data_IF_284014336814
#
_entry.id   IF_284014336814
#
_cell.length_a   1.000
_cell.length_b   1.000
_cell.length_c   1.000
_cell.angle_alpha   90.00
_cell.angle_beta   90.00
_cell.angle_gamma   90.00
#
_symmetry.space_group_name_H-M   'P 1'
#
loop_
_entity.id
_entity.type
_entity.pdbx_description
1 polymer ?
#
# COMPACT_ATOMS: atom_id res chain seq x y z
N UNK A 1 1.80 -19.54 12.76
CA UNK A 1 0.64 -19.20 11.14
C UNK A 1 1.57 -17.95 10.72
N UNK A 2 1.58 -18.01 9.31
CA UNK A 2 2.00 -16.82 8.36
C UNK A 2 0.62 -15.89 8.73
N UNK A 3 0.61 -14.48 9.49
CA UNK A 3 -0.45 -13.74 8.94
C UNK A 3 -1.06 -13.19 7.84
N UNK A 4 -2.05 -13.35 7.99
CA UNK A 4 -2.89 -12.89 6.55
C UNK A 4 -2.71 -11.77 6.50
N UNK A 5 -2.35 -10.64 5.30
CA UNK A 5 -2.23 -9.58 5.11
C UNK A 5 -3.34 -8.66 5.58
N UNK A 6 -4.62 -9.23 5.49
CA UNK A 6 -5.49 -8.51 5.56
C UNK A 6 -6.39 -8.20 7.01
N UNK A 7 -5.83 -9.06 8.03
CA UNK A 7 -5.94 -9.44 9.62
C UNK A 7 -5.20 -8.29 10.31
N UNK A 8 -6.27 -7.07 10.51
CA UNK A 8 -5.79 -6.73 11.87
C UNK A 8 -5.72 -7.56 12.59
N UNK A 9 -5.09 -7.38 14.37
CA UNK A 9 -4.71 -8.37 15.07
C UNK A 9 -6.35 -8.29 15.46
N UNK A 10 -6.94 -9.86 15.59
CA UNK A 10 -8.28 -10.73 15.93
C UNK A 10 -9.21 -9.75 15.13
N UNK A 11 -9.18 -8.99 13.96
CA UNK A 11 -10.60 -8.96 13.06
C UNK A 11 -10.45 -9.06 11.48
N UNK A 12 -11.19 -9.93 10.93
CA UNK A 12 -11.01 -10.11 9.49
C UNK A 12 -12.22 -9.49 8.90
N UNK A 13 -11.80 -9.02 7.82
CA UNK A 13 -13.17 -8.28 6.70
C UNK A 13 -13.40 -8.53 5.42
N UNK A 14 -14.23 -9.04 4.73
CA UNK A 14 -13.99 -9.20 3.59
C UNK A 14 -15.92 -8.81 3.07
N UNK A 15 -15.14 -7.88 1.54
CA UNK A 15 -16.61 -7.24 1.03
C UNK A 15 -17.47 -8.69 0.24
N UNK A 16 -18.58 -8.60 0.07
CA UNK A 16 -19.52 -9.16 -1.64
C UNK A 16 -20.10 -8.48 -1.76
N UNK A 17 -20.04 -7.62 -2.85
CA UNK A 17 -20.44 -6.82 -3.67
C UNK A 17 -21.01 -5.47 -2.10
N UNK A 18 -22.33 -5.52 -2.09
CA UNK A 18 -22.54 -4.45 -0.98
C UNK A 18 -22.51 -5.37 0.58
N UNK A 19 -22.31 -6.12 0.49
CA UNK A 19 -21.85 -6.84 1.66
C UNK A 19 -20.83 -6.63 2.66
N UNK A 20 -21.07 -5.88 3.69
CA UNK A 20 -19.31 -6.42 4.73
C UNK A 20 -19.04 -7.43 5.58
N UNK A 21 -18.50 -8.38 5.58
CA UNK A 21 -18.61 -9.07 6.45
C UNK A 21 -17.02 -9.05 7.42
N UNK A 22 -17.65 -8.97 8.95
CA UNK A 22 -16.54 -8.77 9.58
C UNK A 22 -16.97 -10.00 10.53
N UNK A 23 -15.52 -9.98 11.27
CA UNK A 23 -15.54 -11.30 11.82
C UNK A 23 -14.01 -10.70 13.07
N UNK A 24 -15.05 -10.97 14.16
CA UNK A 24 -13.37 -10.83 15.21
C UNK A 24 -13.03 -11.95 15.92
N UNK A 25 -12.28 -12.29 16.04
CA UNK A 25 -11.61 -13.34 16.76
C UNK A 25 -11.12 -13.51 17.66
N UNK A 26 -12.24 -14.01 18.89
CA UNK A 26 -11.51 -13.51 20.02
C UNK A 26 -12.67 -14.89 21.02
N UNK A 27 -12.36 -15.32 21.98
CA UNK A 27 -12.56 -16.56 22.60
C UNK A 27 -13.70 -16.55 23.47
N UNK A 28 -13.80 -15.23 23.82
CA UNK A 28 -15.22 -14.46 24.39
C UNK A 28 -16.32 -14.35 23.75
N UNK A 29 -17.62 -14.99 24.57
CA UNK A 29 -18.68 -14.73 23.98
C UNK A 29 -19.46 -13.62 24.36
N UNK A 30 -19.57 -12.88 23.27
CA UNK A 30 -20.62 -11.67 23.41
C UNK A 30 -21.77 -11.21 24.47
N UNK A 31 -22.51 -10.41 24.72
CA UNK A 31 -23.00 -9.58 24.13
C UNK A 31 -22.43 -8.30 22.78
N UNK A 32 -21.99 -8.57 21.41
CA UNK A 32 -20.72 -7.57 21.01
C UNK A 32 -22.20 -6.64 20.38
N UNK A 33 -21.69 -5.29 19.85
CA UNK A 33 -21.81 -4.51 19.23
C UNK A 33 -21.22 -3.75 17.99
N UNK A 34 -21.58 -4.01 16.89
CA UNK A 34 -20.68 -3.17 15.79
C UNK A 34 -21.12 -1.91 15.38
N UNK A 35 -20.39 -0.56 15.46
CA UNK A 35 -20.73 1.00 15.44
C UNK A 35 -19.94 1.59 14.53
N UNK A 36 -20.48 2.57 13.73
CA UNK A 36 -19.93 3.28 12.52
C UNK A 36 -19.85 4.28 13.17
N UNK A 37 -18.73 5.13 12.07
CA UNK A 37 -18.42 6.51 11.83
C UNK A 37 -18.17 6.94 10.35
N UNK A 38 -18.23 7.76 10.16
CA UNK A 38 -17.58 8.76 8.76
C UNK A 38 -16.20 9.05 8.91
N UNK A 39 -15.70 9.39 10.21
CA UNK A 39 -14.05 9.84 10.59
C UNK A 39 -13.61 8.80 11.34
N UNK A 40 -12.50 9.01 11.57
CA UNK A 40 -11.79 7.90 12.03
C UNK A 40 -11.11 8.36 13.45
N UNK A 41 -12.33 8.57 14.13
CA UNK A 41 -11.95 9.40 15.88
C UNK A 41 -13.24 8.76 16.37
N UNK A 42 -12.47 8.07 17.51
CA UNK A 42 -13.48 7.30 18.44
C UNK A 42 -14.45 7.36 19.23
N UNK A 43 -14.70 9.18 19.67
CA UNK A 43 -15.96 9.90 19.73
C UNK A 43 -17.02 10.21 18.84
N UNK A 44 -16.48 9.88 17.19
CA UNK A 44 -17.94 9.81 16.09
C UNK A 44 -18.28 8.50 15.94
N UNK A 45 -17.63 7.48 16.12
CA UNK A 45 -18.41 6.10 15.78
C UNK A 45 -19.21 5.70 16.74
N UNK A 46 -20.30 6.45 17.17
CA UNK A 46 -21.48 6.15 18.20
C UNK A 46 -22.82 5.05 17.28
N UNK A 47 -22.66 5.26 16.10
CA UNK A 47 -24.39 4.33 15.60
C UNK A 47 -23.64 2.98 15.32
N UNK A 48 -25.21 2.24 16.14
CA UNK A 48 -25.06 1.23 16.66
C UNK A 48 -25.50 0.45 14.88
N UNK A 49 -24.81 -0.48 14.14
CA UNK A 49 -25.77 -1.20 13.32
C UNK A 49 -25.61 -2.59 12.89
N UNK A 50 -24.93 -2.71 13.72
CA UNK A 50 -25.50 -5.08 14.03
C UNK A 50 -24.92 -5.28 15.57
N UNK A 51 -25.56 -6.32 16.04
CA UNK A 51 -25.24 -6.91 17.27
C UNK A 51 -25.35 -8.34 16.83
N UNK A 52 -24.50 -9.12 17.91
CA UNK A 52 -23.66 -10.42 17.62
C UNK A 52 -23.34 -11.07 19.07
N UNK A 53 -23.86 -12.22 18.95
CA UNK A 53 -23.29 -13.09 20.26
C UNK A 53 -21.86 -13.41 19.84
N UNK A 54 -21.71 -13.84 18.75
CA UNK A 54 -20.13 -14.27 18.95
C UNK A 54 -18.99 -13.52 17.68
N UNK A 55 -19.33 -12.49 17.47
CA UNK A 55 -18.55 -11.36 17.26
C UNK A 55 -18.50 -11.27 15.37
N UNK A 56 -19.71 -12.20 14.80
CA UNK A 56 -19.37 -12.35 13.64
C UNK A 56 -20.92 -11.52 12.60
N UNK A 57 -20.28 -10.31 11.99
CA UNK A 57 -21.14 -9.14 11.47
C UNK A 57 -21.40 -9.73 10.27
N UNK A 58 -22.60 -9.13 9.32
CA UNK A 58 -22.98 -8.87 7.56
C UNK A 58 -23.64 -7.68 7.78
N UNK A 59 -23.12 -6.86 7.67
CA UNK A 59 -23.83 -5.49 7.00
C UNK A 59 -24.01 -5.04 5.67
N UNK A 60 -24.43 -4.13 5.33
CA UNK A 60 -24.95 -3.74 3.86
C UNK A 60 -24.37 -2.12 4.30
N UNK A 61 -23.45 -2.06 3.23
CA UNK A 61 -22.25 -1.00 3.00
C UNK A 61 -21.88 -0.56 1.83
N UNK A 62 -23.04 0.15 1.13
CA UNK A 62 -22.86 0.73 -0.45
C UNK A 62 -21.33 1.10 -0.99
N UNK A 63 -20.46 0.96 -2.00
CA UNK A 63 -19.65 1.96 -1.69
C UNK A 63 -18.99 3.21 -1.73
N UNK A 64 -20.35 3.52 -2.62
CA UNK A 64 -20.41 5.11 -2.79
C UNK A 64 -20.42 6.14 -0.98
N UNK A 65 -21.05 5.45 0.05
CA UNK A 65 -20.93 5.69 1.25
C UNK A 65 -19.64 5.39 2.00
N UNK A 66 -18.48 5.19 1.42
CA UNK A 66 -17.33 5.20 2.01
C UNK A 66 -16.18 6.88 2.39
N UNK A 67 -15.75 6.98 2.93
CA UNK A 67 -15.13 6.40 4.07
C UNK A 67 -16.39 5.59 5.04
N UNK A 68 -16.01 4.27 5.57
CA UNK A 68 -16.50 4.21 6.73
C UNK A 68 -15.57 3.94 8.13
N UNK A 69 -15.75 3.92 9.21
CA UNK A 69 -14.75 3.52 10.19
C UNK A 69 -15.40 3.02 11.27
N UNK A 70 -15.08 1.73 11.91
CA UNK A 70 -15.41 0.71 12.64
C UNK A 70 -15.29 0.48 14.28
N UNK A 71 -15.59 0.04 14.97
CA UNK A 71 -15.06 -0.40 16.10
C UNK A 71 -16.42 -1.51 16.53
N UNK A 72 -15.69 -2.52 17.57
CA UNK A 72 -16.82 -3.88 18.27
C UNK A 72 -16.57 -3.42 19.79
N UNK A 73 -17.52 -3.35 20.12
CA UNK A 73 -18.04 -3.12 22.07
C UNK A 73 -18.21 -4.42 22.06
N UNK A 74 -17.98 -5.19 23.34
CA UNK A 74 -19.07 -6.10 24.44
C UNK A 74 -19.57 -5.32 25.26
N UNK A 75 -20.67 -5.24 24.96
CA UNK A 75 -21.59 -4.58 26.25
C UNK A 75 -21.60 -5.28 27.21
N UNK A 76 -20.80 -6.59 27.67
CA UNK A 76 -21.38 -6.87 28.99
C UNK A 76 -20.05 -6.60 29.59
N UNK A 77 -18.51 -6.13 29.02
CA UNK A 77 -17.49 -5.92 29.19
C UNK A 77 -17.01 -4.69 29.21
N UNK A 78 -15.88 -3.98 29.05
CA UNK A 78 -15.08 -2.68 29.02
C UNK A 78 -14.36 -2.60 27.46
N UNK A 79 -14.68 -4.11 26.97
CA UNK A 79 -13.94 -4.22 26.09
C UNK A 79 -14.31 -3.48 24.56
N UNK A 80 -13.42 -2.68 24.10
CA UNK A 80 -13.58 -2.09 22.54
C UNK A 80 -12.67 -2.66 21.83
N UNK A 81 -12.88 -2.74 20.79
CA UNK A 81 -11.41 -2.35 19.70
C UNK A 81 -11.36 -1.30 19.17
N UNK A 82 -9.73 -1.45 18.65
CA UNK A 82 -9.21 -0.29 17.90
C UNK A 82 -10.35 0.27 16.49
N UNK A 83 -10.13 1.44 16.61
CA UNK A 83 -10.59 1.76 14.96
C UNK A 83 -10.51 0.84 14.29
N UNK A 84 -11.17 0.27 13.11
CA UNK A 84 -10.82 -0.47 12.36
C UNK A 84 -11.30 0.24 10.72
N UNK A 85 -11.07 -0.59 9.55
CA UNK A 85 -11.99 0.10 8.39
C UNK A 85 -11.44 -0.95 7.50
N UNK A 86 -11.97 -0.88 6.01
CA UNK A 86 -11.79 -1.82 4.70
C UNK A 86 -10.80 -1.35 4.64
N UNK A 87 -9.23 -1.90 4.27
CA UNK A 87 -8.29 -1.32 4.41
C UNK A 87 -7.94 -1.43 2.30
N UNK A 88 -8.82 -1.76 1.55
CA UNK A 88 -8.65 -2.09 0.28
C UNK A 88 -9.78 -1.01 -0.28
N UNK A 89 -9.46 -0.08 -0.61
CA UNK A 89 -10.72 0.56 -1.48
C UNK A 89 -10.98 -0.09 -2.22
N UNK A 90 -12.60 -0.36 -2.41
CA UNK A 90 -13.11 -0.96 -3.26
C UNK A 90 -13.64 -0.82 -4.68
N UNK A 91 -13.01 -0.20 -5.16
CA UNK A 91 -12.75 0.62 -6.74
C UNK A 91 -12.84 -0.09 -7.68
N UNK A 92 -13.57 0.19 -8.90
CA UNK A 92 -13.71 -0.96 -9.87
C UNK A 92 -12.33 -1.02 -11.40
N UNK A 93 -11.49 0.48 -11.36
CA UNK A 93 -10.53 0.44 -12.25
C UNK A 93 -9.11 0.43 -11.60
N UNK A 94 -9.26 0.85 -10.46
CA UNK A 94 -8.23 0.91 -9.85
C UNK A 94 -8.02 -0.14 -8.44
N UNK A 95 -7.28 -1.09 -8.78
CA UNK A 95 -7.63 -2.45 -7.57
C UNK A 95 -6.48 -2.20 -6.77
N UNK A 96 -5.15 -1.60 -6.15
CA UNK A 96 -4.52 -1.42 -5.34
C UNK A 96 -4.34 -0.57 -4.64
N UNK A 97 -5.52 0.63 -4.59
CA UNK A 97 -5.39 1.83 -3.88
C UNK A 97 -5.71 1.29 -2.57
N UNK A 98 -5.13 1.38 -1.66
CA UNK A 98 -5.68 1.03 -0.12
C UNK A 98 -5.35 2.18 0.82
N UNK A 99 -6.31 2.30 2.45
CA UNK A 99 -5.50 2.76 3.51
C UNK A 99 -4.34 2.27 4.09
N UNK A 100 -3.43 3.12 4.36
CA UNK A 100 -2.19 2.74 5.46
C UNK A 100 -2.52 2.67 6.85
N UNK A 101 -4.04 2.79 7.59
CA UNK A 101 -3.89 3.17 8.90
C UNK A 101 -3.97 1.72 9.87
N UNK A 102 -3.86 1.58 10.41
CA UNK A 102 -4.21 0.30 11.68
C UNK A 102 -2.91 -0.13 12.02
N UNK A 103 -1.84 -0.19 10.96
CA UNK A 103 -0.32 -1.10 11.64
C UNK A 103 -0.06 -0.43 12.76
N UNK A 104 1.02 -1.67 13.31
CA UNK A 104 1.12 -1.85 15.00
C UNK A 104 2.89 -0.59 15.14
N UNK A 105 3.19 0.38 15.66
CA UNK A 105 4.43 1.09 15.92
C UNK A 105 5.32 -0.04 16.79
N UNK A 106 6.72 0.11 16.94
CA UNK A 106 7.06 -0.50 18.10
C UNK A 106 7.22 -0.80 19.33
N UNK A 107 6.36 0.52 19.29
CA UNK A 107 6.27 1.64 20.94
C UNK A 107 4.52 1.30 21.14
N UNK A 108 4.05 0.43 20.38
CA UNK A 108 2.83 -0.08 20.84
C UNK A 108 2.02 1.30 20.73
N UNK A 109 2.21 2.02 19.62
CA UNK A 109 1.22 2.84 19.05
C UNK A 109 0.86 2.35 17.68
N UNK A 110 -0.25 3.07 17.22
CA UNK A 110 -1.16 1.86 15.92
C UNK A 110 -1.13 3.65 14.88
N UNK A 111 -0.46 3.27 13.58
CA UNK A 111 -0.77 4.67 12.32
C UNK A 111 -2.37 4.66 12.31
N UNK A 112 -2.91 5.88 12.25
CA UNK A 112 -4.17 6.67 11.95
C UNK A 112 -4.68 6.15 10.90
N UNK A 113 -5.82 6.16 11.07
CA UNK A 113 -6.70 5.80 9.45
C UNK A 113 -6.67 6.78 8.94
N UNK A 114 -7.28 7.14 7.83
CA UNK A 114 -7.65 8.09 7.01
C UNK A 114 -6.86 9.49 6.21
N UNK A 115 -5.09 8.64 6.55
CA UNK A 115 -4.39 9.79 6.42
C UNK A 115 -3.47 9.93 5.30
N UNK A 116 -2.54 8.20 5.52
CA UNK A 116 -2.02 7.81 4.42
C UNK A 116 -2.01 6.70 3.36
N UNK A 117 -2.46 7.26 1.86
CA UNK A 117 -2.93 6.26 1.13
C UNK A 117 -2.18 5.80 0.06
N UNK A 118 -1.95 4.32 0.06
CA UNK A 118 -1.09 4.17 -1.35
C UNK A 118 -1.84 3.52 -2.63
N UNK A 119 -1.50 3.46 -3.53
CA UNK A 119 -2.21 2.62 -4.67
C UNK A 119 -1.83 2.26 -6.25
N UNK A 120 -2.33 1.96 -7.30
CA UNK A 120 -1.86 1.93 -8.47
C UNK A 120 -2.26 3.36 -9.29
N UNK A 121 -1.78 3.62 -10.64
CA UNK A 121 -2.19 4.83 -11.54
C UNK A 121 -3.61 4.95 -11.20
N UNK A 122 -3.73 6.11 -11.28
CA UNK A 122 -5.29 6.86 -11.36
C UNK A 122 -5.85 7.56 -12.53
N UNK A 123 -5.16 7.14 -13.45
CA UNK A 123 -5.54 7.34 -14.85
C UNK A 123 -6.87 6.33 -15.51
N UNK A 124 -6.90 5.57 -14.97
CA UNK A 124 -8.22 4.67 -15.32
C UNK A 124 -9.56 4.95 -14.49
N UNK A 125 -9.63 6.08 -13.36
CA UNK A 125 -11.14 5.70 -12.94
C UNK A 125 -11.87 6.04 -13.82
N UNK A 126 -13.15 5.42 -13.22
CA UNK A 126 -14.50 6.00 -13.78
C UNK A 126 -15.05 7.12 -12.77
N UNK A 127 -16.37 7.31 -13.36
CA UNK A 127 -17.01 8.23 -12.44
C UNK A 127 -17.24 8.52 -11.26
N UNK A 128 -17.54 6.92 -10.63
CA UNK A 128 -17.71 6.53 -9.75
C UNK A 128 -17.10 6.16 -8.59
N UNK A 129 -15.47 5.54 -9.12
CA UNK A 129 -14.58 5.67 -8.64
C UNK A 129 -13.69 7.25 -8.05
N UNK A 130 -13.75 7.97 -8.74
CA UNK A 130 -13.36 9.77 -8.45
C UNK A 130 -14.29 9.97 -7.44
N UNK A 131 -15.44 9.83 -7.57
CA UNK A 131 -16.50 10.31 -6.53
C UNK A 131 -16.34 9.34 -4.95
N UNK A 132 -15.70 8.46 -5.29
CA UNK A 132 -15.53 7.25 -4.05
C UNK A 132 -14.29 8.03 -3.48
N UNK A 133 -12.87 8.22 -3.96
CA UNK A 133 -12.05 8.83 -3.54
C UNK A 133 -11.99 10.01 -2.86
N UNK A 134 -12.75 10.49 -3.77
CA UNK A 134 -13.45 12.26 -3.41
C UNK A 134 -13.58 12.29 -2.16
N UNK A 135 -14.78 11.61 -1.50
CA UNK A 135 -15.13 11.01 -0.01
C UNK A 135 -14.10 11.22 0.73
N UNK A 136 -12.70 10.50 0.62
CA UNK A 136 -11.60 10.40 1.36
C UNK A 136 -11.17 11.64 0.96
N UNK A 137 -11.24 12.81 0.91
CA UNK A 137 -11.10 14.10 1.40
C UNK A 137 -9.49 14.55 0.51
N UNK A 138 -8.66 13.06 -0.23
CA UNK A 138 -7.22 13.12 -0.60
C UNK A 138 -6.75 15.02 -1.02
N UNK A 139 -5.82 15.02 -0.18
CA UNK A 139 -5.84 16.77 -0.87
C UNK A 139 -4.33 16.77 -1.59
N UNK A 140 -3.70 15.71 -1.35
CA UNK A 140 -2.00 15.41 -2.02
C UNK A 140 -2.09 14.58 -2.72
N UNK A 141 -1.54 14.49 -3.74
CA UNK A 141 -1.03 13.14 -4.36
C UNK A 141 0.52 13.06 -4.60
N UNK A 142 1.33 12.02 -4.58
CA UNK A 142 2.22 11.93 -4.98
C UNK A 142 2.60 10.65 -5.96
N UNK A 143 2.77 11.37 -7.62
CA UNK A 143 3.34 10.42 -8.35
C UNK A 143 4.46 10.20 -8.60
N UNK A 144 5.08 8.81 -8.51
CA UNK A 144 6.01 8.50 -8.84
C UNK A 144 6.41 7.96 -10.48
N UNK A 145 5.37 7.94 -11.34
CA UNK A 145 5.69 7.87 -12.36
C UNK A 145 6.47 8.44 -13.18
N UNK A 146 7.10 8.44 -14.42
CA UNK A 146 7.95 9.21 -15.17
C UNK A 146 7.15 10.24 -16.01
N UNK A 147 7.81 11.21 -16.32
CA UNK A 147 7.06 11.91 -17.55
C UNK A 147 6.35 11.53 -18.48
N UNK A 148 7.16 10.69 -18.98
CA UNK A 148 6.18 9.94 -20.21
C UNK A 148 5.23 8.90 -19.63
N UNK A 149 4.70 8.72 -18.59
CA UNK A 149 4.26 7.83 -17.98
C UNK A 149 2.68 8.55 -17.73
N UNK A 150 3.27 9.89 -17.01
CA UNK A 150 2.32 10.90 -16.91
C UNK A 150 1.27 11.35 -18.09
N UNK A 151 2.26 11.77 -18.74
CA UNK A 151 1.79 12.24 -20.14
C UNK A 151 0.74 11.52 -21.13
N UNK A 152 1.01 10.02 -21.17
CA UNK A 152 0.30 9.00 -22.00
C UNK A 152 -1.09 8.53 -20.93
N UNK A 153 -0.61 8.22 -19.84
CA UNK A 153 -1.52 8.36 -19.13
C UNK A 153 -2.01 9.18 -17.24
N UNK A 154 -2.60 10.55 -18.03
CA UNK A 154 -2.59 11.53 -17.06
C UNK A 154 -3.37 10.95 -15.92
N UNK A 155 -3.23 11.18 -14.70
CA UNK A 155 -4.30 10.77 -13.90
C UNK A 155 -5.81 11.89 -13.83
N UNK A 156 -6.47 11.04 -13.53
CA UNK A 156 -7.99 11.76 -13.60
C UNK A 156 -8.18 13.00 -12.31
N UNK A 157 -9.10 13.59 -12.74
CA UNK A 157 -9.26 15.10 -11.52
C UNK A 157 -9.92 14.56 -10.77
N UNK A 158 -9.51 14.92 -9.40
CA UNK A 158 -10.10 14.81 -8.07
C UNK A 158 -10.19 16.13 -7.44
N UNK A 159 -11.46 16.71 -7.19
CA UNK A 159 -11.48 18.19 -6.92
C UNK A 159 -11.32 18.93 -5.98
N UNK A 160 -11.05 17.40 -4.69
CA UNK A 160 -10.46 17.78 -3.40
C UNK A 160 -8.75 17.57 -3.41
N UNK A 161 -8.03 17.32 -4.18
CA UNK A 161 -6.33 17.60 -4.28
C UNK A 161 -6.32 19.05 -4.65
N UNK A 162 -5.28 19.50 -3.93
CA UNK A 162 -4.70 20.67 -3.98
C UNK A 162 -3.58 20.74 -3.98
N UNK A 163 -2.21 19.52 -4.16
CA UNK A 163 -1.43 19.47 -5.15
C UNK A 163 -1.06 18.12 -5.46
N UNK A 164 -0.16 17.88 -6.63
CA UNK A 164 0.29 16.94 -7.17
C UNK A 164 1.63 16.98 -6.94
N UNK A 165 2.93 16.05 -6.61
CA UNK A 165 4.14 16.25 -6.04
C UNK A 165 4.68 14.63 -7.10
N UNK A 166 5.17 15.28 -8.14
CA UNK A 166 5.89 14.19 -9.34
C UNK A 166 7.67 14.27 -8.98
N UNK A 167 7.32 13.04 -8.52
CA UNK A 167 8.42 11.98 -7.69
C UNK A 167 9.36 10.99 -8.41
N UNK A 168 9.67 11.44 -9.44
CA UNK A 168 9.87 9.76 -10.40
C UNK A 168 11.57 9.22 -9.88
N UNK A 169 11.41 8.11 -8.94
CA UNK A 169 12.62 7.96 -8.71
C UNK A 169 13.75 7.34 -10.16
N UNK A 170 12.90 7.08 -10.91
CA UNK A 170 14.02 6.72 -12.05
C UNK A 170 14.28 5.11 -12.01
N UNK A 171 13.61 4.18 -11.32
CA UNK A 171 14.13 3.06 -11.43
C UNK A 171 13.88 1.81 -12.45
N UNK A 172 15.20 1.42 -12.97
CA UNK A 172 15.02 0.65 -13.71
C UNK A 172 14.08 -0.11 -14.49
N UNK A 173 13.06 -0.40 -13.34
CA UNK A 173 11.68 -0.85 -13.89
C UNK A 173 10.56 0.07 -14.07
N UNK A 174 10.65 1.17 -14.21
CA UNK A 174 10.02 2.52 -14.86
C UNK A 174 10.30 2.41 -16.42
N UNK A 175 12.05 2.26 -17.14
CA UNK A 175 12.57 2.41 -18.32
C UNK A 175 11.66 1.56 -19.15
N UNK A 176 12.01 0.48 -18.62
CA UNK A 176 10.85 -0.96 -19.64
C UNK A 176 9.45 -0.65 -19.69
N UNK A 177 8.56 -0.16 -18.33
CA UNK A 177 7.33 0.00 -18.53
C UNK A 177 7.43 1.31 -19.35
N UNK A 178 8.13 2.46 -19.20
CA UNK A 178 7.44 4.02 -19.89
C UNK A 178 8.00 3.72 -21.63
N UNK A 179 8.37 3.03 -21.95
CA UNK A 179 8.56 2.92 -23.35
C UNK A 179 7.63 2.53 -24.35
N UNK A 180 6.33 1.90 -23.55
CA UNK A 180 5.34 1.20 -24.41
C UNK A 180 3.58 1.74 -24.66
N UNK A 181 2.83 2.27 -25.13
CA UNK A 181 2.05 2.98 -25.01
C UNK A 181 0.12 1.54 -25.23
N UNK A 182 0.55 0.75 -25.05
CA UNK A 182 -0.14 -0.66 -24.61
C UNK A 182 0.24 -1.39 -24.41
N UNK A 183 -0.49 -2.52 -23.19
CA UNK A 183 0.38 -3.51 -22.53
C UNK A 183 0.42 -4.27 -23.71
N UNK A 184 -0.53 -4.87 -24.66
CA UNK A 184 0.00 -5.97 -25.71
C UNK A 184 1.42 -5.34 -26.21
N UNK A 185 1.92 -4.71 -26.58
CA UNK A 185 3.44 -4.10 -27.20
C UNK A 185 4.65 -4.23 -25.97
N UNK A 186 3.93 -3.60 -24.76
CA UNK A 186 4.61 -3.61 -23.68
C UNK A 186 5.26 -5.64 -23.72
N UNK A 187 4.41 -6.74 -23.37
CA UNK A 187 4.57 -7.59 -23.35
C UNK A 187 5.66 -8.47 -24.65
N UNK A 188 5.55 -7.97 -25.83
CA UNK A 188 6.17 -8.48 -26.78
C UNK A 188 7.39 -7.76 -26.60
N UNK A 189 7.78 -6.88 -26.69
CA UNK A 189 9.01 -5.99 -26.30
C UNK A 189 9.84 -6.44 -25.27
N UNK A 190 9.18 -7.01 -24.37
CA UNK A 190 10.08 -7.64 -23.02
C UNK A 190 10.14 -9.16 -23.39
N UNK A 191 9.30 -10.09 -24.22
CA UNK A 191 10.01 -10.96 -24.99
C UNK A 191 11.14 -10.93 -25.63
N UNK A 192 11.13 -10.07 -26.39
CA UNK A 192 11.93 -9.89 -27.58
C UNK A 192 12.99 -9.48 -27.33
N UNK A 193 13.62 -8.86 -26.35
CA UNK A 193 14.49 -8.68 -25.56
C UNK A 193 15.31 -9.75 -24.77
N UNK A 194 14.40 -10.61 -24.22
CA UNK A 194 15.09 -12.15 -23.42
C UNK A 194 15.27 -12.70 -24.85
N UNK A 195 14.73 -12.46 -26.04
CA UNK A 195 14.73 -13.49 -27.50
C UNK A 195 16.58 -12.58 -27.87
N UNK A 196 16.78 -11.35 -28.04
CA UNK A 196 17.62 -10.84 -28.62
C UNK A 196 18.56 -10.88 -27.77
N UNK A 197 18.39 -11.45 -26.10
CA UNK A 197 19.47 -11.49 -25.58
C UNK A 197 20.21 -10.01 -25.07
N UNK A 198 19.25 -9.31 -24.89
CA UNK A 198 19.59 -8.21 -24.07
C UNK A 198 19.40 -8.07 -22.81
N UNK A 199 18.81 -8.85 -22.40
CA UNK A 199 18.77 -9.01 -20.50
C UNK A 199 19.52 -10.49 -20.37
N UNK A 200 20.66 -9.80 -19.49
CA UNK A 200 21.61 -10.50 -19.06
C UNK A 200 21.43 -12.08 -18.58
N UNK A 201 21.99 -12.61 -19.11
CA UNK A 201 21.55 -14.48 -18.38
C UNK A 201 21.70 -14.70 -16.89
N UNK A 202 21.99 -13.90 -16.10
CA UNK A 202 22.54 -13.93 -15.08
C UNK A 202 20.62 -13.76 -14.12
N UNK A 203 20.23 -12.96 -14.48
CA UNK A 203 19.12 -12.46 -14.44
C UNK A 203 17.78 -13.34 -15.05
N UNK A 204 17.87 -14.51 -15.60
CA UNK A 204 17.34 -15.08 -16.68
C UNK A 204 17.36 -16.71 -15.83
N UNK A 205 15.96 -16.15 -14.71
CA UNK A 205 15.67 -17.04 -13.04
C UNK A 205 14.45 -16.76 -12.67
N UNK A 206 13.96 -17.71 -11.69
CA UNK A 206 12.54 -17.34 -11.34
C UNK A 206 13.24 -17.18 -9.70
N UNK A 207 14.32 -16.73 -9.56
CA UNK A 207 14.75 -15.70 -8.12
C UNK A 207 14.44 -14.45 -8.35
N UNK A 208 14.67 -13.49 -8.94
CA UNK A 208 14.20 -12.41 -9.68
C UNK A 208 14.95 -11.42 -9.25
N UNK A 209 16.61 -11.87 -9.34
CA UNK A 209 17.33 -11.43 -8.78
C UNK A 209 17.72 -9.92 -9.18
N UNK A 210 17.43 -9.43 -10.31
CA UNK A 210 17.34 -7.98 -11.30
C UNK A 210 16.16 -7.39 -10.39
N UNK A 211 15.40 -7.92 -9.79
CA UNK A 211 14.41 -6.90 -9.04
C UNK A 211 14.95 -6.73 -7.55
N UNK A 212 15.37 -7.71 -7.07
CA UNK A 212 16.31 -7.66 -6.02
C UNK A 212 17.45 -6.48 -6.06
N UNK A 213 18.03 -6.51 -6.72
CA UNK A 213 19.52 -5.42 -6.91
C UNK A 213 18.37 -3.90 -7.09
N UNK A 214 16.99 -4.15 -8.39
CA UNK A 214 16.86 -2.66 -7.93
C UNK A 214 16.03 -2.22 -6.46
N UNK A 215 16.17 -2.55 -6.10
CA UNK A 215 15.51 -2.50 -4.70
C UNK A 215 16.26 -1.77 -3.84
N UNK A 216 17.86 -2.83 -4.18
CA UNK A 216 18.84 -1.99 -3.25
C UNK A 216 19.68 -0.99 -3.84
N UNK A 217 19.29 -0.59 -5.11
CA UNK A 217 20.02 0.41 -5.38
C UNK A 217 19.03 1.76 -5.40
N UNK A 218 17.69 1.86 -5.32
CA UNK A 218 16.49 2.87 -4.61
C UNK A 218 17.27 3.04 -3.33
N UNK A 219 17.64 2.20 -2.27
CA UNK A 219 18.80 2.98 -1.07
C UNK A 219 19.34 3.54 -1.36
N UNK A 220 20.20 3.69 -2.39
CA UNK A 220 21.51 4.74 -2.71
C UNK A 220 21.54 5.53 -3.33
N UNK A 221 20.63 5.51 -4.57
CA UNK A 221 20.71 5.96 -5.94
C UNK A 221 20.33 7.61 -5.37
N UNK A 222 20.87 8.51 -6.05
CA UNK A 222 21.02 10.36 -5.72
C UNK A 222 19.30 10.56 -6.44
N UNK A 223 19.17 9.92 -6.94
CA UNK A 223 17.81 10.42 -7.60
C UNK A 223 16.78 9.66 -7.45
N UNK A 224 16.42 8.45 -6.86
CA UNK A 224 15.68 7.99 -5.77
C UNK A 224 15.97 8.99 -4.66
N UNK A 225 16.63 9.28 -4.04
CA UNK A 225 16.79 10.12 -2.81
C UNK A 225 16.18 11.30 -2.96
N UNK A 226 15.88 11.82 -3.94
CA UNK A 226 15.52 13.36 -4.32
C UNK A 226 14.31 13.00 -4.50
N UNK A 227 13.81 12.14 -5.28
CA UNK A 227 12.11 11.97 -5.52
C UNK A 227 11.82 11.72 -3.90
N UNK A 228 11.78 10.52 -3.53
CA UNK A 228 11.76 9.82 -1.73
C UNK A 228 11.88 11.05 -0.97
N UNK A 229 13.32 11.78 -1.10
CA UNK A 229 13.24 12.85 0.09
C UNK A 229 12.08 14.21 -0.33
N UNK A 230 11.44 14.73 -1.44
CA UNK A 230 10.38 15.03 -1.81
C UNK A 230 9.19 14.42 -1.13
N UNK A 231 8.77 13.65 -1.17
CA UNK A 231 7.94 12.39 -0.68
C UNK A 231 7.95 12.64 0.83
N UNK A 232 9.29 12.22 1.41
CA UNK A 232 9.18 12.17 2.75
C UNK A 232 8.95 13.65 3.31
N UNK A 233 9.74 14.45 3.09
CA UNK A 233 9.39 16.23 3.64
C UNK A 233 7.85 16.40 3.55
N UNK A 234 7.18 15.99 2.54
CA UNK A 234 5.19 16.25 2.43
C UNK A 234 4.75 15.50 3.56
N UNK A 235 5.05 14.17 4.11
CA UNK A 235 4.73 13.42 5.26
C UNK A 235 4.98 14.07 6.26
N UNK A 236 6.70 14.78 6.64
CA UNK A 236 6.92 15.05 7.91
C UNK A 236 5.95 16.94 8.03
N UNK A 237 5.90 16.92 7.11
CA UNK A 237 5.11 18.55 7.31
C UNK A 237 3.37 18.62 7.42
N UNK A 238 3.02 17.60 7.03
CA UNK A 238 1.65 17.00 7.05
C UNK A 238 0.82 18.36 6.69
N UNK A 239 1.60 18.96 5.76
CA UNK A 239 0.60 19.76 4.96
C UNK A 239 -0.27 19.16 3.55
N UNK A 240 -1.30 19.99 3.77
CA UNK A 240 -2.69 18.90 2.73
C UNK A 240 -2.61 17.76 2.87
N UNK A 241 -3.10 17.02 4.00
CA UNK A 241 -3.15 15.35 3.77
C UNK A 241 -5.31 15.44 3.82
N UNK A 242 -5.25 14.54 3.68
CA UNK A 242 -4.93 13.30 3.36
C UNK A 242 -3.94 13.07 1.86
N UNK A 243 -3.13 11.91 2.76
CA UNK A 243 -1.96 11.89 0.91
C UNK A 243 -2.36 10.49 0.49
N UNK A 244 -2.32 10.74 -0.72
CA UNK A 244 -2.19 9.47 -1.23
C UNK A 244 -0.90 9.17 -2.46
N UNK A 245 0.06 8.35 -2.34
CA UNK A 245 1.50 7.93 -2.89
C UNK A 245 0.66 6.54 -4.13
N UNK A 246 1.75 6.88 -5.43
CA UNK A 246 1.17 6.20 -6.49
C UNK A 246 1.71 6.11 -7.45
N UNK A 247 2.07 4.80 -8.16
CA UNK A 247 2.99 4.72 -9.49
C UNK A 247 2.33 3.88 -10.68
N UNK A 248 1.99 3.52 -11.36
CA UNK A 248 1.49 2.13 -12.52
C UNK A 248 0.86 1.37 -11.80
N UNK A 249 1.33 0.42 -10.98
CA UNK A 249 0.62 -0.56 -10.44
C UNK A 249 0.67 -0.79 -9.17
N UNK A 250 1.43 0.28 -8.00
CA UNK A 250 1.34 0.37 -6.99
C UNK A 250 2.35 -1.01 -6.39
N UNK A 251 3.08 -1.55 -6.94
CA UNK A 251 3.92 -2.23 -6.69
C UNK A 251 5.18 -1.62 -6.31
N UNK A 252 6.15 -1.47 -6.89
CA UNK A 252 7.82 -1.43 -6.70
C UNK A 252 7.53 0.35 -5.97
N UNK A 253 7.74 1.24 -6.93
CA UNK A 253 8.31 2.41 -6.64
C UNK A 253 7.24 2.73 -5.00
N UNK A 254 5.79 2.35 -5.49
CA UNK A 254 4.95 2.82 -4.57
C UNK A 254 4.90 2.10 -3.04
N UNK A 255 5.77 0.35 -3.28
CA UNK A 255 6.28 -0.23 -2.14
C UNK A 255 7.62 0.07 -1.31
N UNK A 256 8.31 0.46 -2.18
CA UNK A 256 9.57 1.23 -1.41
C UNK A 256 9.01 2.25 -1.04
N UNK A 257 8.15 3.32 -1.22
CA UNK A 257 7.91 4.71 -0.58
C UNK A 257 6.66 4.41 0.27
N UNK A 258 6.17 3.70 0.48
CA UNK A 258 5.78 3.02 1.64
C UNK A 258 5.93 2.33 2.52
N UNK A 259 7.41 1.58 2.35
CA UNK A 259 8.39 1.07 3.26
C UNK A 259 8.95 2.05 3.85
N UNK A 260 9.42 3.46 3.33
CA UNK A 260 10.05 4.28 4.05
C UNK A 260 9.48 5.53 4.66
N UNK A 261 8.28 5.72 4.38
CA UNK A 261 7.34 6.31 5.41
C UNK A 261 6.70 5.18 6.76
N UNK A 262 6.72 3.67 6.53
CA UNK A 262 6.46 2.55 7.69
C UNK A 262 7.73 2.88 8.63
N UNK A 263 8.88 3.11 8.42
CA UNK A 263 9.90 2.77 8.40
C UNK A 263 9.96 4.02 9.67
N UNK A 264 10.10 5.36 8.76
CA UNK A 264 9.98 6.56 9.56
C UNK A 264 9.05 6.58 10.42
N UNK A 265 8.01 6.44 10.66
CA UNK A 265 6.63 5.97 11.52
C UNK A 265 6.83 5.01 12.50
N UNK A 266 8.43 4.13 12.74
CA UNK A 266 8.71 3.08 13.23
C UNK A 266 7.59 2.30 13.25
N UNK A 267 7.23 1.73 12.39
CA UNK A 267 6.06 0.51 12.01
C UNK A 267 7.04 -0.81 12.18
N UNK A 268 6.31 -1.96 13.16
CA UNK A 268 7.15 -3.37 12.88
C UNK A 268 6.89 -3.58 11.47
N UNK A 269 8.61 -4.12 11.53
CA UNK A 269 8.89 -4.54 9.89
C UNK A 269 8.17 -5.64 9.43
N UNK A 270 7.16 -6.72 10.17
CA UNK A 270 6.13 -7.60 9.97
C UNK A 270 5.17 -7.07 8.94
N UNK A 271 4.75 -5.81 9.86
CA UNK A 271 3.58 -4.98 8.98
C UNK A 271 3.72 -4.57 7.71
N UNK A 272 5.62 -4.11 7.82
CA UNK A 272 5.94 -3.22 6.75
C UNK A 272 5.83 -4.28 5.19
N UNK A 273 6.13 -5.78 5.61
CA UNK A 273 6.09 -6.87 4.82
C UNK A 273 4.69 -7.34 4.48
N UNK A 274 3.90 -7.22 5.88
CA UNK A 274 2.55 -7.52 5.07
C UNK A 274 1.95 -6.55 4.56
N UNK A 275 1.94 -5.25 4.61
CA UNK A 275 1.60 -4.17 3.35
C UNK A 275 1.57 -4.36 2.05
N UNK A 276 3.39 -4.62 1.82
CA UNK A 276 3.89 -4.67 0.80
C UNK A 276 3.29 -6.02 -0.35
N UNK A 277 3.06 -7.28 0.91
CA UNK A 277 2.40 -8.50 0.14
C UNK A 277 1.03 -8.33 -0.15
N UNK A 278 0.49 -7.68 0.35
CA UNK A 278 -0.83 -7.82 0.24
C UNK A 278 -0.84 -7.19 -1.34
N UNK A 279 -0.14 -6.59 -1.86
CA UNK A 279 -0.25 -6.54 -3.52
C UNK A 279 -0.42 -7.67 -4.30
N UNK A 280 0.38 -8.93 -3.71
CA UNK A 280 0.57 -10.11 -3.77
C UNK A 280 -1.23 -10.88 -4.38
N UNK A 281 -1.60 -10.65 -3.14
CA UNK A 281 -3.25 -11.05 -3.30
C UNK A 281 -4.05 -10.27 -4.01
N UNK A 282 -4.20 -8.96 -4.14
CA UNK A 282 -4.52 -7.75 -4.87
C UNK A 282 -4.43 -8.28 -6.13
N UNK A 283 -3.18 -8.17 -6.40
CA UNK A 283 -3.26 -8.46 -7.74
C UNK A 283 -2.90 -9.76 -8.89
N UNK A 284 -3.83 -11.16 -7.80
CA UNK A 284 -3.69 -12.18 -8.42
C UNK A 284 -4.07 -12.76 -9.62
N UNK A 285 -5.19 -12.38 -9.85
CA UNK A 285 -6.04 -12.64 -11.16
C UNK A 285 -5.28 -12.05 -12.24
N UNK A 286 -4.94 -10.33 -11.99
CA UNK A 286 -3.91 -10.30 -12.65
C UNK A 286 -2.34 -10.86 -13.17
N UNK A 287 -2.00 -10.99 -12.61
CA UNK A 287 -0.84 -12.19 -12.90
C UNK A 287 -0.90 -13.26 -13.00
N UNK A 288 -2.38 -14.11 -12.98
CA UNK A 288 -3.12 -14.81 -13.75
C UNK A 288 -2.68 -14.77 -15.10
N UNK A 289 -3.73 -13.96 -15.65
CA UNK A 289 -3.54 -13.56 -16.79
C UNK A 289 -2.72 -13.33 -17.32
N UNK A 290 -1.56 -12.56 -16.70
CA UNK A 290 -0.23 -12.32 -17.51
C UNK A 290 0.60 -13.78 -17.67
N UNK A 291 0.06 -14.49 -16.82
CA UNK A 291 1.39 -16.04 -17.03
C UNK A 291 0.75 -16.81 -18.27
N UNK A 292 -0.76 -17.03 -18.51
CA UNK A 292 -2.08 -16.75 -19.58
C UNK A 292 -1.22 -16.48 -21.00
N UNK A 293 -0.79 -15.34 -20.46
CA UNK A 293 -0.28 -14.72 -22.01
C UNK A 293 1.44 -14.84 -22.06
N UNK A 294 1.90 -14.96 -21.27
CA UNK A 294 3.64 -15.19 -21.47
C UNK A 294 3.82 -16.92 -21.48
N UNK A 295 3.25 -17.34 -21.38
CA UNK A 295 2.85 -19.00 -21.29
C UNK A 295 3.07 -19.18 -22.95
N UNK A 296 1.96 -18.39 -23.54
CA UNK A 296 1.93 -18.39 -25.10
C UNK A 296 2.94 -18.21 -26.01
N UNK A 297 3.44 -16.85 -25.30
CA UNK A 297 4.76 -16.28 -25.85
C UNK A 297 5.67 -16.62 -25.98
N UNK A 298 5.91 -17.35 -24.88
CA UNK A 298 7.89 -17.86 -24.77
C UNK A 298 7.71 -19.63 -24.64
N UNK A 299 9.13 -20.06 -25.48
CA UNK A 299 9.01 -21.30 -25.49
C UNK A 299 9.73 -21.83 -24.47
N UNK A 300 10.77 -21.10 -23.92
CA UNK A 300 12.02 -21.71 -22.90
C UNK A 300 11.03 -20.97 -21.30
N UNK A 301 10.88 -21.93 -20.51
CA UNK A 301 10.81 -22.22 -19.34
C UNK A 301 11.57 -20.78 -18.36
N UNK A 302 12.51 -20.93 -18.59
CA UNK A 302 13.48 -19.84 -18.06
C UNK A 302 13.13 -18.34 -17.97
N UNK A 303 12.76 -17.99 -19.38
CA UNK A 303 11.78 -17.10 -19.78
C UNK A 303 10.69 -16.56 -18.92
N UNK A 304 10.22 -17.43 -19.04
CA UNK A 304 8.71 -17.34 -18.20
C UNK A 304 8.86 -17.05 -16.76
N UNK A 305 9.84 -18.02 -16.26
CA UNK A 305 10.03 -18.04 -14.83
C UNK A 305 10.76 -16.10 -14.57
N UNK A 306 11.53 -15.62 -15.60
CA UNK A 306 12.18 -14.33 -15.43
C UNK A 306 10.78 -13.45 -15.49
N UNK A 307 9.56 -13.51 -16.42
CA UNK A 307 8.35 -12.52 -16.85
C UNK A 307 8.13 -12.56 -15.78
N UNK A 308 7.70 -13.55 -14.84
CA UNK A 308 6.79 -13.82 -13.87
C UNK A 308 7.65 -13.19 -12.53
N UNK A 309 8.80 -13.68 -12.22
CA UNK A 309 9.60 -12.82 -11.32
C UNK A 309 9.13 -11.85 -10.71
N UNK A 310 9.49 -10.81 -12.60
CA UNK A 310 9.61 -9.72 -12.75
C UNK A 310 7.78 -8.84 -12.27
N UNK A 311 6.91 -9.66 -12.30
CA UNK A 311 5.78 -9.32 -12.32
C UNK A 311 5.24 -9.44 -10.99
N UNK A 312 5.79 -10.54 -10.01
CA UNK A 312 5.46 -11.16 -8.81
C UNK A 312 5.75 -10.23 -7.80
N UNK A 313 5.07 -9.99 -6.53
CA UNK A 313 5.30 -9.53 -5.30
C UNK A 313 5.47 -10.63 -4.37
N UNK A 314 7.27 -9.86 -3.79
CA UNK A 314 7.80 -11.72 -3.17
C UNK A 314 8.91 -10.82 -1.73
N UNK A 315 8.71 -11.23 -0.74
CA UNK A 315 9.31 -11.09 0.90
C UNK A 315 10.42 -10.57 0.62
N UNK A 316 11.35 -11.30 -0.63
CA UNK A 316 12.74 -11.19 -0.38
C UNK A 316 13.04 -9.38 -1.41
N UNK A 317 12.34 -8.98 -2.19
CA UNK A 317 12.58 -7.57 -2.86
C UNK A 317 12.58 -6.89 -1.70
N UNK A 318 11.27 -6.35 -1.00
CA UNK A 318 11.12 -5.36 -0.07
C UNK A 318 12.32 -5.30 1.36
N UNK A 319 12.31 -6.90 1.28
CA UNK A 319 13.62 -7.02 2.29
C UNK A 319 15.00 -6.63 1.90
N UNK A 320 14.93 -6.90 0.94
CA UNK A 320 16.41 -6.56 0.45
C UNK A 320 16.91 -4.98 0.67
N UNK A 321 16.13 -4.16 0.22
CA UNK A 321 15.75 -2.45 0.58
C UNK A 321 15.97 -2.72 1.99
N UNK A 322 15.18 -3.15 2.76
CA UNK A 322 15.10 -3.03 4.41
C UNK A 322 16.89 -3.47 4.75
N UNK A 323 17.01 -4.64 4.63
CA UNK A 323 18.34 -5.53 4.92
C UNK A 323 19.45 -4.38 3.93
N UNK A 324 19.34 -3.51 3.22
CA UNK A 324 19.90 -2.60 2.70
C UNK A 324 20.97 -1.66 3.59
N UNK A 325 19.45 -0.64 3.81
CA UNK A 325 19.24 0.37 5.13
C UNK A 325 20.10 -0.13 6.11
N UNK A 326 19.92 -1.05 6.92
CA UNK A 326 20.96 -1.42 8.19
C UNK A 326 21.73 -1.96 7.72
N UNK A 327 22.57 -2.43 6.69
CA UNK A 327 24.02 -2.63 6.19
C UNK A 327 24.72 -1.36 5.96
N UNK A 328 24.17 -0.39 5.28
CA UNK A 328 25.17 0.80 5.28
C UNK A 328 24.76 1.71 6.12
N UNK A 329 23.59 1.81 6.96
CA UNK A 329 23.37 3.18 7.81
C UNK A 329 23.06 2.22 9.70
N UNK A 330 22.78 1.17 9.78
CA UNK A 330 22.98 0.80 10.91
C UNK A 330 21.32 0.68 11.43
N UNK A 331 20.49 2.27 11.19
CA UNK A 331 18.88 1.86 11.59
C UNK A 331 18.93 2.73 10.54
N UNK A 332 17.44 3.03 10.55
CA UNK A 332 16.35 3.74 9.62
C UNK A 332 16.58 5.27 10.16
N UNK A 333 16.54 4.92 11.68
CA UNK A 333 16.84 6.71 11.91
C UNK A 333 17.93 7.36 11.20
N UNK A 334 18.93 6.89 11.22
CA UNK A 334 20.67 7.35 10.40
C UNK A 334 20.34 7.30 9.19
N UNK A 335 19.70 6.27 8.15
CA UNK A 335 19.32 6.71 6.71
C UNK A 335 18.46 7.64 7.26
N UNK A 336 17.66 7.94 7.31
CA UNK A 336 16.66 9.63 7.31
C UNK A 336 18.18 10.47 7.83
N UNK A 337 18.45 10.45 8.63
CA UNK A 337 19.12 11.90 8.95
C UNK A 337 20.31 12.04 7.85
N UNK A 338 20.97 10.78 7.59
CA UNK A 338 22.39 11.25 6.57
C UNK A 338 21.59 11.42 5.60
N UNK A 339 20.77 10.16 4.96
CA UNK A 339 20.38 10.60 3.59
C UNK A 339 19.55 11.47 3.04
N UNK A 340 18.47 12.21 3.60
CA UNK A 340 17.19 12.76 3.34
C UNK A 340 16.96 13.85 4.15
N UNK A 341 18.64 14.24 5.05
CA UNK A 341 18.50 15.39 5.97
C UNK A 341 17.35 15.86 7.36
N UNK A 342 16.45 14.48 8.03
CA UNK A 342 15.60 14.96 8.69
C UNK A 342 15.99 14.88 9.84
N UNK A 343 15.72 15.60 10.53
CA UNK A 343 15.95 15.64 11.94
C UNK A 343 15.28 14.56 12.93
N UNK A 344 15.86 14.21 14.27
CA UNK A 344 15.21 13.61 14.99
C UNK A 344 13.87 14.21 15.72
N UNK A 345 13.84 15.71 15.70
CA UNK A 345 12.79 16.14 16.32
C UNK A 345 11.47 16.08 15.10
N UNK A 346 12.12 16.12 13.77
CA UNK A 346 11.09 16.29 12.57
C UNK A 346 10.56 14.59 12.78
N UNK A 347 11.09 14.09 12.70
CA UNK A 347 11.04 12.48 12.68
C UNK A 347 9.78 12.42 13.68
N UNK A 348 10.40 12.81 15.02
CA UNK A 348 9.35 11.99 16.20
C UNK A 348 7.88 13.20 16.38
N UNK A 349 8.16 14.31 16.04
CA UNK A 349 6.85 15.12 15.40
C UNK A 349 5.91 14.36 14.69
N UNK A 350 6.54 13.59 13.15
CA UNK A 350 6.11 12.70 12.42
C UNK A 350 5.16 11.78 13.28
N UNK A 351 6.07 10.92 13.80
CA UNK A 351 5.66 10.53 14.46
C UNK A 351 4.42 10.23 15.77
N UNK A 352 4.00 11.59 16.39
CA UNK A 352 3.29 11.55 17.35
C UNK A 352 2.19 12.19 16.82
N UNK A 353 2.34 12.70 15.41
CA UNK A 353 1.22 13.26 14.61
C UNK A 353 0.33 12.16 14.47
N UNK A 354 0.82 10.93 13.36
CA UNK A 354 0.92 9.87 12.55
C UNK A 354 -0.02 8.52 13.63
N UNK A 355 0.72 8.72 14.55
CA UNK A 355 0.33 7.31 15.59
C UNK A 355 -0.71 7.79 16.83
N UNK A 356 -1.61 7.00 16.82
CA UNK A 356 -2.19 7.28 18.43
C UNK A 356 -1.87 5.81 18.80
N UNK A 357 -2.30 6.43 20.18
CA UNK A 357 -2.65 5.09 21.23
C UNK A 357 -3.67 3.60 20.68
N UNK A 358 -3.46 2.70 21.16
CA UNK A 358 -4.65 1.32 20.95
C UNK A 358 -5.51 2.02 22.15
N UNK A 359 -6.82 1.30 22.29
CA UNK A 359 -7.78 1.04 23.38
C UNK A 359 -7.42 0.06 24.14
N UNK A 360 -6.78 0.54 25.10
CA UNK A 360 -6.36 -0.37 26.53
C UNK A 360 -7.17 -1.60 26.77
N UNK A 361 -8.61 -1.40 26.78
CA UNK A 361 -9.36 -2.40 26.50
C UNK A 361 -9.65 -3.47 25.56
N UNK A 362 -8.99 -3.23 24.53
CA UNK A 362 -9.19 -3.73 23.45
C UNK A 362 -7.96 -4.84 22.96
N UNK A 363 -7.11 -5.37 24.18
CA UNK A 363 -6.23 -6.44 24.20
C UNK A 363 -6.15 -7.97 24.60
#
# INVERSE_FOLDING_TARGET
MKKQPYILPNISMKRDGEQLIIKLQNENNGPYQLLIGDVPELEKIQKVIAESSSGDFTVKIPRKNLPKYYIIKNTASHFVTNIFAERVIPLENAINIRDMGGYSAKDGRFLKWGVLFRGDQLSKLNDSDQQILTNYNLQTIVDYRSPHERQYHPNKYLPTVLQILNCDPQSSFSEAAANVVDLKGENEKLVQSLENGEVPERYINDRGDNVIESYEDLVTSPIAQKAYGRMLKAVVRKEALPLLHHCRGGKDRTGFGSMLILLLLNIKEEDIVCDYMLTKIIRKERNQLKYDLYHKLVQKKSYLDYLMAMIDTRESYIKAAINKIYELFGTPENYFQQHFKLTMAEINKARDFYLEKGNENGR
#
